data_IF_208449728967
#
_entry.id   IF_208449728967
#
_cell.length_a   1.000
_cell.length_b   1.000
_cell.length_c   1.000
_cell.angle_alpha   90.00
_cell.angle_beta   90.00
_cell.angle_gamma   90.00
#
_symmetry.space_group_name_H-M   'P 1'
#
loop_
_entity.id
_entity.type
_entity.pdbx_description
1 polymer ?
#
# COMPACT_ATOMS: atom_id res chain seq x y z
N UNK A 1 20.09 -15.72 2.22
CA UNK A 1 19.96 -14.98 1.14
C UNK A 1 18.66 -14.10 0.96
N UNK A 2 18.97 -12.86 0.94
CA UNK A 2 18.63 -11.77 1.48
C UNK A 2 17.39 -11.19 0.17
N UNK A 3 16.04 -11.93 -0.01
CA UNK A 3 15.15 -11.72 -1.18
C UNK A 3 14.69 -10.75 -1.52
N UNK A 4 15.34 -10.05 -1.77
CA UNK A 4 15.37 -8.81 -2.88
C UNK A 4 13.81 -8.51 -3.29
N UNK A 5 12.99 -8.31 -2.05
CA UNK A 5 11.26 -8.07 -2.79
C UNK A 5 11.28 -7.56 -3.80
N UNK A 6 11.01 -7.78 -4.91
CA UNK A 6 10.72 -6.77 -6.34
C UNK A 6 9.59 -5.87 -5.76
N UNK A 7 10.38 -4.56 -5.90
CA UNK A 7 10.07 -3.02 -5.54
C UNK A 7 9.29 -3.10 -7.15
N UNK A 8 8.13 -2.58 -7.15
CA UNK A 8 7.15 -2.16 -8.58
C UNK A 8 5.93 -1.09 -8.21
N UNK A 9 6.09 -0.02 -9.26
CA UNK A 9 5.30 0.54 -8.72
C UNK A 9 3.49 0.18 -9.30
N UNK A 10 2.63 0.24 -8.85
CA UNK A 10 1.23 -0.02 -8.46
C UNK A 10 0.33 1.20 -8.62
N UNK A 11 -0.73 0.66 -9.24
CA UNK A 11 -2.05 1.64 -8.30
C UNK A 11 -2.42 1.24 -6.99
N UNK A 12 -3.22 2.54 -6.63
CA UNK A 12 -3.61 1.82 -5.10
C UNK A 12 -4.30 0.95 -4.86
N UNK A 13 -5.12 0.88 -6.44
CA UNK A 13 -6.39 -0.05 -6.66
C UNK A 13 -6.04 -1.61 -6.29
N UNK A 14 -4.59 -1.59 -7.17
CA UNK A 14 -4.25 -2.82 -7.15
C UNK A 14 -3.49 -3.37 -5.86
N UNK A 15 -3.49 -2.62 -4.49
CA UNK A 15 -3.07 -2.75 -3.37
C UNK A 15 -3.85 -3.91 -2.72
N UNK A 16 -3.52 -4.77 -1.89
CA UNK A 16 -3.75 -6.12 -1.43
C UNK A 16 -3.51 -5.96 0.20
N UNK A 17 -4.65 -6.37 1.21
CA UNK A 17 -4.13 -7.01 2.30
C UNK A 17 -2.84 -7.77 2.60
N UNK A 18 -2.13 -7.33 3.17
CA UNK A 18 -0.92 -8.39 3.41
C UNK A 18 0.51 -7.34 2.63
N UNK A 19 0.04 -6.54 1.43
CA UNK A 19 0.93 -5.95 0.48
C UNK A 19 1.90 -4.92 1.37
N UNK A 20 3.05 -4.94 1.32
CA UNK A 20 4.18 -4.04 1.60
C UNK A 20 4.23 -2.50 0.94
N UNK A 21 3.80 -1.69 1.18
CA UNK A 21 3.75 -0.24 0.10
C UNK A 21 4.82 1.02 0.73
N UNK A 22 5.21 1.71 0.03
CA UNK A 22 6.01 2.59 0.49
C UNK A 22 4.87 3.82 1.15
N UNK A 23 5.01 4.50 2.00
CA UNK A 23 4.47 5.04 2.58
C UNK A 23 5.31 6.86 1.84
N UNK A 24 4.92 7.96 0.87
CA UNK A 24 5.52 8.46 0.51
C UNK A 24 5.67 9.62 1.55
N UNK A 25 4.74 10.08 2.59
CA UNK A 25 4.57 11.31 3.71
C UNK A 25 5.73 10.77 4.84
N UNK A 26 5.81 9.81 5.18
CA UNK A 26 7.06 9.29 6.23
C UNK A 26 7.99 8.53 5.53
N UNK A 27 8.25 8.44 4.39
CA UNK A 27 9.66 7.60 3.51
C UNK A 27 9.54 6.23 4.20
N UNK A 28 8.70 5.71 4.75
CA UNK A 28 8.93 4.22 5.38
C UNK A 28 8.28 3.17 4.38
N UNK A 29 8.40 1.94 5.14
CA UNK A 29 7.67 0.98 4.50
C UNK A 29 6.42 0.35 5.64
N UNK A 30 5.41 0.42 4.80
CA UNK A 30 3.84 0.66 5.53
C UNK A 30 3.36 -1.52 5.21
N UNK A 31 2.38 -2.22 6.16
CA UNK A 31 2.05 -3.36 6.25
C UNK A 31 0.81 -2.73 6.12
N UNK A 32 0.00 -3.25 4.64
CA UNK A 32 -1.13 -2.97 4.49
C UNK A 32 -1.93 -3.94 5.53
N UNK A 33 -2.97 -3.33 6.40
CA UNK A 33 -3.87 -4.49 7.17
C UNK A 33 -4.92 -4.52 6.75
N UNK A 34 -5.55 -3.33 6.60
CA UNK A 34 -6.90 -2.86 6.38
C UNK A 34 -7.03 -1.93 5.43
N UNK A 35 -7.77 -1.89 4.59
CA UNK A 35 -7.74 -0.90 3.10
C UNK A 35 -9.63 -0.27 3.15
N UNK A 36 -9.47 1.02 3.26
CA UNK A 36 -10.89 1.59 3.15
C UNK A 36 -10.87 2.60 2.24
N UNK A 37 -11.90 3.16 1.56
CA UNK A 37 -11.83 3.87 0.02
C UNK A 37 -12.84 4.62 0.71
N UNK A 38 -12.57 6.07 0.64
CA UNK A 38 -13.38 7.03 1.20
C UNK A 38 -14.18 8.16 0.67
N UNK A 39 -14.04 7.59 -0.94
CA UNK A 39 -14.82 8.32 -1.72
C UNK A 39 -14.93 7.23 -3.21
N UNK A 40 -16.17 7.31 -3.57
CA UNK A 40 -16.70 6.88 -4.92
C UNK A 40 -16.91 7.63 -6.03
N UNK A 41 -17.02 8.19 -6.62
CA UNK A 41 -17.30 8.34 -8.23
C UNK A 41 -15.93 9.04 -8.97
N UNK A 42 -14.55 8.45 -9.74
CA UNK A 42 -13.56 8.95 -10.11
C UNK A 42 -12.31 7.89 -9.46
N UNK A 43 -11.10 8.48 -9.44
CA UNK A 43 -9.87 7.44 -8.87
C UNK A 43 -9.97 7.39 -7.73
N UNK A 44 -10.54 7.67 -6.42
CA UNK A 44 -11.08 7.59 -5.31
C UNK A 44 -9.77 8.16 -4.63
N UNK A 45 -10.38 8.04 -3.07
CA UNK A 45 -9.07 8.37 -2.10
C UNK A 45 -8.80 6.78 -1.40
N UNK A 46 -8.14 6.36 -1.48
CA UNK A 46 -7.09 4.90 -0.60
C UNK A 46 -6.60 4.73 0.73
N UNK A 47 -7.15 4.57 2.22
CA UNK A 47 -6.72 4.85 3.11
C UNK A 47 -6.23 3.48 3.34
N UNK A 48 -5.16 3.11 3.64
CA UNK A 48 -4.61 1.78 4.21
C UNK A 48 -3.92 2.00 5.56
N UNK A 49 -4.20 0.76 6.37
CA UNK A 49 -4.10 0.75 7.77
C UNK A 49 -3.33 -0.43 7.93
N UNK A 50 -2.48 -0.25 9.21
CA UNK A 50 -1.98 -1.13 9.59
C UNK A 50 -2.46 -1.88 10.81
N UNK A 51 -2.04 -2.81 11.94
CA UNK A 51 -2.89 -3.85 12.88
C UNK A 51 -2.56 -2.52 13.97
N UNK A 52 -2.41 -1.29 13.67
CA UNK A 52 -2.87 -0.38 14.51
C UNK A 52 -3.42 0.84 13.80
N UNK A 53 -5.24 0.90 14.26
CA UNK A 53 -6.12 2.12 13.49
C UNK A 53 -5.60 3.32 13.96
N UNK A 54 -4.37 3.83 14.40
CA UNK A 54 -3.63 5.12 14.72
C UNK A 54 -2.81 5.78 13.44
N UNK A 55 -2.32 4.81 12.61
CA UNK A 55 -1.43 4.74 11.61
C UNK A 55 -2.32 4.22 10.52
N UNK A 56 -2.47 5.32 9.60
CA UNK A 56 -3.09 5.25 7.97
C UNK A 56 -2.12 5.67 6.92
N UNK A 57 -1.77 5.20 5.83
CA UNK A 57 -1.39 5.75 4.83
C UNK A 57 -2.66 6.28 3.62
N UNK A 58 -3.25 7.62 3.31
CA UNK A 58 -4.00 8.12 2.63
C UNK A 58 -3.18 8.37 1.57
N UNK A 59 -3.54 7.63 0.26
CA UNK A 59 -3.55 8.17 -1.10
C UNK A 59 -4.28 8.43 -2.22
N UNK A 60 -4.07 9.54 -3.03
CA UNK A 60 -5.22 9.81 -4.30
C UNK A 60 -5.13 8.33 -5.02
N UNK A 61 -6.28 7.66 -5.85
CA UNK A 61 -6.39 6.48 -6.37
C UNK A 61 -5.76 6.49 -8.18
N UNK A 62 -5.27 8.01 -8.20
CA UNK A 62 -4.80 8.19 -9.52
C UNK A 62 -3.01 8.40 -9.05
N UNK A 63 -2.39 8.64 -7.75
CA UNK A 63 -1.17 8.26 -7.59
C UNK A 63 -0.30 7.33 -7.03
N UNK A 64 0.63 6.82 -7.99
CA UNK A 64 0.79 5.41 -7.95
C UNK A 64 1.50 5.20 -6.62
N UNK A 65 1.71 4.25 -5.96
CA UNK A 65 2.21 3.33 -4.79
C UNK A 65 3.59 2.34 -5.53
N UNK A 66 4.36 2.74 -4.65
CA UNK A 66 5.70 1.75 -4.73
C UNK A 66 4.98 0.01 -3.95
N UNK A 67 5.18 -0.85 -4.03
CA UNK A 67 4.68 -1.86 -3.10
C UNK A 67 5.89 -2.90 -3.68
N UNK A 68 6.25 -3.43 -2.48
CA UNK A 68 7.53 -4.53 -2.22
C UNK A 68 6.75 -5.51 -2.17
N UNK A 69 6.82 -6.40 -3.13
CA UNK A 69 6.18 -8.12 -2.41
C UNK A 69 7.28 -8.93 -1.94
N UNK A 70 6.81 -9.47 -1.43
CA UNK A 70 7.08 -10.57 -0.57
C UNK A 70 7.71 -11.82 -1.63
N UNK A 71 8.63 -12.27 -1.79
CA UNK A 71 9.22 -13.30 -2.79
C UNK A 71 7.98 -13.85 -1.99
N UNK A 72 7.05 -14.84 -3.02
CA UNK A 72 6.70 -16.42 -3.21
C UNK A 72 7.31 -16.79 -2.54
N UNK A 73 7.02 -17.44 -1.36
CA UNK A 73 7.83 -18.66 -0.62
C UNK A 73 6.59 -19.81 -0.97
N UNK A 74 7.43 -20.98 -1.16
CA UNK A 74 6.67 -21.82 -1.47
C UNK A 74 5.41 -22.01 -2.23
#
# INVERSE_FOLDING_TARGET
MTADGAVETILPGEVREGDVIRDPAAARWFTVNEIQVVSGEGTGVFSFYDKSPDDAVTVAGDEPVTRRRSPLGV
#
